data_IF_355480110833
#
_entry.id   IF_355480110833
#
_cell.length_a   1.000
_cell.length_b   1.000
_cell.length_c   1.000
_cell.angle_alpha   90.00
_cell.angle_beta   90.00
_cell.angle_gamma   90.00
#
_symmetry.space_group_name_H-M   'P 1'
#
loop_
_entity.id
_entity.type
_entity.pdbx_description
1 polymer ?
#
# COMPACT_ATOMS: atom_id res chain seq x y z
N UNK A 1 14.58 -11.98 3.52
CA UNK A 1 13.13 -11.63 3.25
C UNK A 1 12.55 -12.55 2.82
N UNK A 2 12.92 -13.69 1.22
CA UNK A 2 12.13 -14.67 1.21
C UNK A 2 11.65 -16.12 2.64
N UNK A 3 12.47 -15.86 3.25
CA UNK A 3 12.08 -16.80 4.63
C UNK A 3 11.04 -16.42 5.63
N UNK A 4 11.07 -14.77 5.69
CA UNK A 4 9.64 -14.04 6.45
C UNK A 4 8.50 -13.58 5.66
N UNK A 5 8.53 -13.98 4.13
CA UNK A 5 7.45 -13.96 3.76
C UNK A 5 6.49 -15.33 3.44
N UNK A 6 7.89 -16.31 3.78
CA UNK A 6 6.75 -17.78 3.36
C UNK A 6 6.03 -17.97 5.12
N UNK A 7 6.39 -17.34 5.91
CA UNK A 7 5.34 -17.30 7.41
C UNK A 7 4.38 -16.24 7.14
N UNK A 8 4.11 -15.93 5.87
CA UNK A 8 2.22 -15.52 5.87
C UNK A 8 1.38 -16.36 5.40
N UNK A 9 1.70 -17.54 5.32
CA UNK A 9 1.44 -18.85 4.85
C UNK A 9 0.62 -20.26 6.19
N UNK A 10 1.60 -19.38 7.47
CA UNK A 10 1.24 -19.53 8.95
C UNK A 10 0.29 -18.91 9.86
N UNK A 11 -0.80 -19.57 10.63
CA UNK A 11 -1.41 -18.52 11.38
C UNK A 11 -0.66 -18.18 12.11
N UNK A 12 0.48 -18.48 13.00
CA UNK A 12 1.44 -18.07 13.97
C UNK A 12 2.44 -17.43 13.69
N UNK A 13 2.86 -17.31 12.80
CA UNK A 13 3.70 -16.67 11.61
C UNK A 13 4.29 -15.04 12.32
N UNK A 14 5.17 -15.05 11.89
CA UNK A 14 5.77 -13.57 12.64
C UNK A 14 5.21 -12.63 11.42
N UNK A 15 4.49 -11.45 11.89
CA UNK A 15 4.19 -10.41 10.41
C UNK A 15 5.03 -9.41 11.18
N UNK A 16 6.53 -9.62 10.30
CA UNK A 16 7.09 -8.92 10.49
C UNK A 16 7.11 -7.49 9.66
N UNK A 17 6.30 -8.14 8.20
CA UNK A 17 5.90 -6.90 7.06
C UNK A 17 4.65 -5.72 7.66
N UNK A 18 3.97 -6.25 8.71
CA UNK A 18 3.18 -6.11 9.06
C UNK A 18 3.55 -4.59 10.24
N UNK A 19 4.61 -5.12 10.73
CA UNK A 19 5.25 -4.47 11.78
C UNK A 19 6.18 -3.18 11.11
N UNK A 20 6.69 -3.40 9.95
CA UNK A 20 7.82 -2.46 9.31
C UNK A 20 7.15 -1.34 9.01
N UNK A 21 6.02 -0.50 8.67
CA UNK A 21 5.66 0.29 8.34
C UNK A 21 5.01 1.26 9.38
N UNK A 22 5.09 0.47 10.45
CA UNK A 22 4.48 1.09 11.60
C UNK A 22 6.10 1.41 12.55
N UNK A 23 6.87 1.04 12.26
CA UNK A 23 8.29 1.76 12.65
C UNK A 23 8.36 3.61 12.98
N UNK A 24 8.85 4.01 14.06
CA UNK A 24 9.67 4.69 14.78
C UNK A 24 10.66 5.69 14.11
N UNK A 25 11.47 4.97 13.33
CA UNK A 25 12.44 5.00 12.70
C UNK A 25 13.22 3.43 11.71
N UNK A 26 13.26 4.52 10.35
CA UNK A 26 13.55 3.62 9.46
C UNK A 26 15.44 3.36 9.28
N UNK A 27 15.92 3.02 9.67
CA UNK A 27 17.45 2.48 9.15
C UNK A 27 17.97 1.58 7.98
N UNK A 28 18.99 2.45 6.95
CA UNK A 28 19.67 1.52 6.59
C UNK A 28 20.75 0.63 6.36
N UNK A 29 20.69 -0.26 6.37
CA UNK A 29 22.15 -1.24 6.96
C UNK A 29 22.86 -1.93 5.41
N UNK A 30 22.20 -1.34 4.13
CA UNK A 30 23.41 -1.40 3.24
C UNK A 30 24.60 -0.89 3.18
N UNK A 31 25.57 -1.56 2.69
CA UNK A 31 27.17 -0.53 2.41
C UNK A 31 26.87 -0.06 1.78
N UNK A 32 26.04 1.02 1.14
CA UNK A 32 26.07 1.88 0.38
C UNK A 32 24.67 3.10 0.84
N UNK A 33 24.42 3.68 1.59
CA UNK A 33 23.00 3.96 1.60
C UNK A 33 23.06 5.07 0.71
N UNK A 34 21.32 5.33 0.47
CA UNK A 34 21.34 5.93 -0.55
C UNK A 34 20.77 7.15 -0.36
N UNK A 35 21.27 7.47 0.62
CA UNK A 35 21.16 9.25 1.32
C UNK A 35 22.06 9.81 1.88
N UNK A 36 23.37 8.79 1.50
CA UNK A 36 24.60 8.93 1.66
C UNK A 36 24.99 9.19 3.43
N UNK A 37 24.31 8.86 4.18
CA UNK A 37 24.29 8.54 5.27
C UNK A 37 24.80 7.30 6.02
N UNK A 38 25.79 6.58 6.56
CA UNK A 38 25.92 5.12 6.88
C UNK A 38 25.33 5.26 8.11
N UNK A 39 25.03 3.78 8.79
CA UNK A 39 24.61 2.96 9.76
C UNK A 39 24.77 3.55 10.84
N UNK A 40 25.89 4.39 11.18
CA UNK A 40 26.54 4.63 12.21
C UNK A 40 26.22 6.04 12.47
N UNK A 41 25.93 7.30 11.22
CA UNK A 41 25.23 8.48 10.87
C UNK A 41 23.88 8.57 11.83
N UNK A 42 23.25 7.42 10.77
CA UNK A 42 21.79 7.17 11.04
C UNK A 42 21.93 6.88 13.04
N UNK A 43 22.22 6.54 13.38
CA UNK A 43 21.80 5.56 14.98
C UNK A 43 22.50 6.79 15.93
N UNK A 44 23.47 7.50 15.50
CA UNK A 44 24.03 9.00 16.11
C UNK A 44 22.84 9.62 16.25
N UNK A 45 22.23 9.95 14.79
CA UNK A 45 21.20 11.00 14.76
C UNK A 45 19.61 10.72 15.15
N UNK A 46 19.39 9.65 15.70
CA UNK A 46 18.28 8.31 16.49
C UNK A 46 18.31 8.94 17.72
N UNK A 47 19.52 8.76 18.05
CA UNK A 47 20.31 8.63 19.64
C UNK A 47 19.82 10.18 19.89
N UNK A 48 20.57 11.09 19.08
CA UNK A 48 20.41 12.44 19.59
C UNK A 48 19.17 13.28 19.22
N UNK A 49 17.78 12.23 18.90
CA UNK A 49 16.42 12.76 18.77
C UNK A 49 15.51 12.25 20.12
N UNK A 50 16.19 10.96 20.07
CA UNK A 50 15.67 10.65 21.51
C UNK A 50 16.00 11.14 22.83
N UNK A 51 17.51 11.03 22.76
CA UNK A 51 17.55 12.26 23.95
C UNK A 51 17.17 13.36 24.09
N UNK A 52 16.86 14.30 23.18
CA UNK A 52 16.41 15.96 22.94
C UNK A 52 18.34 16.45 23.00
N UNK A 53 18.92 15.92 22.19
CA UNK A 53 20.32 16.50 22.00
C UNK A 53 20.20 17.15 21.33
N UNK A 54 20.41 18.94 21.79
CA UNK A 54 20.34 20.21 20.60
C UNK A 54 19.38 20.10 19.79
N UNK A 55 19.38 21.11 18.84
CA UNK A 55 18.18 21.16 17.70
C UNK A 55 18.69 20.35 16.38
N UNK A 56 17.76 19.56 16.31
CA UNK A 56 17.74 18.45 15.35
C UNK A 56 17.09 18.77 14.02
N UNK A 57 17.34 19.40 12.33
CA UNK A 57 16.07 19.46 11.84
C UNK A 57 15.90 18.47 11.09
N UNK A 58 14.29 18.00 10.56
CA UNK A 58 14.10 16.74 9.79
C UNK A 58 14.96 17.32 8.36
N UNK A 59 15.17 15.33 8.02
CA UNK A 59 15.91 16.02 6.47
C UNK A 59 14.49 16.30 5.57
N UNK A 60 15.52 16.53 4.37
CA UNK A 60 14.80 16.46 2.98
C UNK A 60 13.83 15.24 2.73
N UNK A 61 14.04 14.12 2.90
CA UNK A 61 13.46 12.88 2.78
C UNK A 61 12.37 12.82 4.07
N UNK A 62 12.73 13.17 5.37
CA UNK A 62 11.65 13.26 6.10
C UNK A 62 10.67 13.77 6.18
N UNK A 63 11.14 14.89 5.67
CA UNK A 63 10.16 16.22 5.28
C UNK A 63 8.66 16.03 4.38
N UNK A 64 9.40 15.35 3.15
CA UNK A 64 8.54 14.91 1.96
C UNK A 64 7.56 13.31 2.00
N UNK A 65 8.18 12.70 3.15
CA UNK A 65 7.57 11.77 3.65
C UNK A 65 6.45 11.95 4.30
N UNK A 66 6.71 12.85 5.72
CA UNK A 66 5.78 13.19 6.37
C UNK A 66 4.46 14.11 5.46
N UNK A 67 4.60 14.92 4.78
CA UNK A 67 3.87 15.54 3.35
C UNK A 67 3.06 14.33 3.09
N UNK A 68 3.54 13.26 2.77
CA UNK A 68 2.57 12.10 2.04
C UNK A 68 2.12 11.48 2.81
N UNK A 69 2.73 11.41 4.11
CA UNK A 69 1.67 10.73 5.06
C UNK A 69 0.46 11.63 4.76
N UNK A 70 0.56 12.88 5.21
CA UNK A 70 -0.82 13.72 5.51
C UNK A 70 -1.64 14.12 4.62
N UNK A 71 -1.03 14.11 3.12
CA UNK A 71 -2.15 13.91 2.48
C UNK A 71 -2.62 12.22 1.91
N UNK A 72 -2.32 11.38 2.28
CA UNK A 72 -2.84 10.08 2.68
C UNK A 72 -3.57 9.93 3.58
N UNK A 73 -3.90 10.77 4.71
CA UNK A 73 -5.09 11.29 5.47
C UNK A 73 -6.51 11.61 5.30
N UNK A 74 -6.00 12.53 3.85
CA UNK A 74 -7.33 13.22 2.95
C UNK A 74 -8.36 12.17 2.25
N UNK A 75 -7.58 10.92 1.93
CA UNK A 75 -8.13 9.87 1.45
C UNK A 75 -9.47 8.92 1.96
N UNK A 76 -10.76 9.17 1.63
CA UNK A 76 -11.72 8.55 1.92
C UNK A 76 -12.07 7.42 1.05
N UNK A 77 -10.90 6.38 0.43
CA UNK A 77 -10.69 5.09 -0.18
C UNK A 77 -11.01 4.07 1.15
N UNK A 78 -11.91 3.24 0.58
CA UNK A 78 -12.39 1.97 1.72
C UNK A 78 -11.65 1.36 2.21
N UNK A 79 -11.09 1.25 0.78
CA UNK A 79 -9.44 0.09 0.91
C UNK A 79 -8.33 0.00 1.83
N UNK A 80 -7.93 1.51 1.71
CA UNK A 80 -6.43 1.77 2.11
C UNK A 80 -6.40 3.78 1.72
N UNK A 81 -5.41 4.23 2.66
CA UNK A 81 -5.01 5.68 2.68
C UNK A 81 -3.22 5.46 2.52
N UNK A 82 -3.00 6.46 1.30
CA UNK A 82 -2.11 6.46 0.40
C UNK A 82 -1.75 7.80 -0.09
N UNK A 83 -1.09 8.31 0.17
CA UNK A 83 -0.46 9.84 0.23
C UNK A 83 0.83 9.67 -1.12
N UNK A 84 1.12 10.91 -1.60
CA UNK A 84 2.56 10.67 -2.42
C UNK A 84 2.51 12.37 -2.46
N UNK A 85 4.16 12.13 -2.43
CA UNK A 85 4.70 14.04 -2.81
C UNK A 85 5.70 13.73 -3.91
N UNK A 86 5.85 14.22 -4.74
CA UNK A 86 6.80 14.96 -5.84
C UNK A 86 7.43 16.15 -5.03
N UNK A 87 8.90 15.97 -5.52
CA UNK A 87 9.98 16.41 -5.07
C UNK A 87 10.93 16.90 -5.57
N UNK A 88 11.56 18.18 -5.84
CA UNK A 88 13.15 18.61 -6.16
C UNK A 88 13.96 17.70 -6.09
N UNK A 89 14.95 17.75 -6.93
CA UNK A 89 16.38 17.26 -6.01
C UNK A 89 16.87 18.11 -4.79
N UNK A 90 16.41 19.31 -4.86
CA UNK A 90 16.64 20.06 -3.27
C UNK A 90 15.94 19.85 -1.88
N UNK A 91 14.66 18.87 -2.45
CA UNK A 91 13.97 18.63 -1.38
C UNK A 91 12.77 19.82 -1.12
N UNK A 92 12.49 20.51 -2.10
CA UNK A 92 10.83 21.35 -2.17
C UNK A 92 10.12 20.61 -2.31
N UNK A 93 8.97 20.67 -2.38
CA UNK A 93 7.42 20.01 -2.32
C UNK A 93 6.90 20.50 -3.54
N UNK A 94 7.09 19.64 -4.68
CA UNK A 94 5.98 20.38 -6.05
C UNK A 94 4.55 20.24 -6.20
N UNK A 95 4.43 18.78 -5.70
CA UNK A 95 2.98 18.56 -5.66
C UNK A 95 2.56 17.24 -4.67
N UNK A 96 1.04 17.50 -4.24
CA UNK A 96 0.80 16.37 -3.69
C UNK A 96 -0.32 15.63 -4.09
N UNK A 97 -0.52 14.12 -4.18
CA UNK A 97 -1.22 12.98 -4.53
C UNK A 97 -1.86 12.36 -3.25
N UNK A 98 -3.02 11.97 -3.55
CA UNK A 98 -4.08 10.91 -2.66
C UNK A 98 -4.61 10.12 -3.19
N UNK A 99 -5.13 8.54 -2.68
CA UNK A 99 -5.86 8.48 -3.13
C UNK A 99 -7.01 8.22 -3.05
N UNK A 100 -7.78 8.58 -4.12
CA UNK A 100 -9.05 8.93 -3.97
C UNK A 100 -10.14 9.20 -5.74
N UNK A 101 -10.99 9.25 -5.39
CA UNK A 101 -11.99 8.99 -6.43
C UNK A 101 -11.70 10.22 -7.63
N UNK A 102 -11.48 10.22 -8.87
CA UNK A 102 -10.85 11.65 -9.83
C UNK A 102 -12.52 12.62 -10.01
N UNK A 103 -12.38 13.44 -9.66
CA UNK A 103 -13.07 14.95 -10.23
C UNK A 103 -13.04 15.30 -11.74
N UNK A 104 -14.30 15.09 -11.73
CA UNK A 104 -14.14 16.12 -13.43
C UNK A 104 -13.74 17.25 -13.41
N UNK A 105 -12.97 17.88 -14.39
CA UNK A 105 -12.44 19.33 -14.35
C UNK A 105 -10.83 19.26 -13.33
N UNK A 106 -10.71 17.70 -12.84
CA UNK A 106 -8.89 17.71 -12.45
C UNK A 106 -9.10 17.87 -11.17
N UNK A 107 -8.16 16.55 -10.02
CA UNK A 107 -7.96 16.47 -8.62
C UNK A 107 -8.91 15.83 -8.59
N UNK A 108 -9.01 15.25 -7.12
CA UNK A 108 -10.41 14.58 -6.51
C UNK A 108 -11.18 15.41 -5.75
N UNK A 109 -11.99 14.52 -5.60
CA UNK A 109 -13.47 15.25 -4.73
C UNK A 109 -12.65 15.45 -2.88
N UNK A 110 -13.45 16.64 -2.84
CA UNK A 110 -12.73 17.24 -1.66
C UNK A 110 -13.79 17.27 -0.48
N UNK A 111 -13.69 17.52 0.91
CA UNK A 111 -14.76 17.26 1.63
C UNK A 111 -15.36 18.56 1.97
N UNK A 112 -16.84 19.04 1.52
CA UNK A 112 -17.78 19.89 1.91
C UNK A 112 -17.67 20.28 0.20
N UNK A 113 -17.37 19.67 -0.91
CA UNK A 113 -17.63 19.47 -2.49
C UNK A 113 -18.93 19.14 -3.21
N UNK A 114 -19.45 19.89 -3.72
CA UNK A 114 -20.58 19.46 -4.47
C UNK A 114 -20.08 19.21 -5.93
N UNK A 115 -20.98 18.31 -6.60
CA UNK A 115 -21.45 16.56 -6.36
C UNK A 115 -20.61 16.27 -5.34
N UNK A 116 -21.01 15.58 -4.47
CA UNK A 116 -19.68 14.46 -3.99
C UNK A 116 -20.06 13.15 -4.85
N UNK A 117 -19.30 12.84 -5.39
CA UNK A 117 -18.98 11.24 -5.77
C UNK A 117 -18.31 9.98 -5.47
N UNK A 118 -17.53 10.53 -4.20
CA UNK A 118 -16.87 9.22 -3.38
C UNK A 118 -17.45 8.05 -3.64
N UNK A 119 -16.96 6.88 -3.11
CA UNK A 119 -17.65 5.45 -3.51
C UNK A 119 -18.56 5.54 -1.58
N UNK A 120 -18.24 5.90 -0.95
CA UNK A 120 -18.92 5.93 0.26
C UNK A 120 -20.51 6.61 0.53
N UNK A 121 -20.47 7.88 -0.88
CA UNK A 121 -22.36 8.49 -0.45
C UNK A 121 -22.74 8.25 -2.42
N UNK A 122 -21.53 7.86 -3.04
CA UNK A 122 -22.24 7.98 -4.49
C UNK A 122 -22.79 6.76 -5.03
N UNK A 123 -24.41 6.81 -5.00
CA UNK A 123 -25.22 5.79 -5.51
C UNK A 123 -25.19 5.69 -7.16
N UNK A 124 -24.49 4.33 -7.46
CA UNK A 124 -24.46 3.95 -8.54
C UNK A 124 -25.22 3.37 -9.47
N UNK A 125 -26.15 3.43 -9.98
CA UNK A 125 -27.43 2.53 -10.87
C UNK A 125 -27.45 2.35 -11.96
N UNK A 126 -27.71 1.61 -12.41
CA UNK A 126 -27.97 0.60 -13.80
C UNK A 126 -29.11 -0.23 -13.88
N UNK A 127 -30.04 -0.14 -14.81
CA UNK A 127 -31.48 -0.56 -14.62
C UNK A 127 -32.04 -0.04 -13.11
N UNK A 128 -32.73 -1.69 -12.55
CA UNK A 128 -32.78 -1.62 -11.38
C UNK A 128 -32.00 -1.90 -9.87
N UNK A 129 -30.42 -2.04 -10.38
CA UNK A 129 -29.62 -2.26 -9.38
C UNK A 129 -29.00 -1.04 -8.87
N UNK A 130 -28.91 -0.58 -7.68
CA UNK A 130 -28.24 0.64 -6.94
C UNK A 130 -27.36 -0.09 -5.86
N UNK A 131 -26.40 0.70 -6.08
CA UNK A 131 -25.03 0.55 -5.41
C UNK A 131 -24.09 1.13 -4.94
N UNK A 132 -23.48 1.52 -3.16
CA UNK A 132 -23.31 1.84 -2.78
C UNK A 132 -21.77 1.36 -2.00
N UNK A 133 -20.60 1.86 -2.53
CA UNK A 133 -19.56 1.10 -1.57
C UNK A 133 -18.30 0.65 -3.39
N UNK A 134 -17.25 0.08 -2.24
CA UNK A 134 -15.95 -0.52 -3.23
C UNK A 134 -16.95 -1.20 -4.83
N UNK A 135 -16.57 -0.33 -5.81
CA UNK A 135 -16.90 -0.76 -6.86
C UNK A 135 -15.97 -2.23 -7.70
N UNK A 136 -14.61 -1.79 -7.10
CA UNK A 136 -13.28 -3.57 -7.25
C UNK A 136 -14.31 -4.38 -6.83
N UNK A 137 -14.56 -4.23 -5.79
CA UNK A 137 -15.09 -5.50 -5.05
C UNK A 137 -16.43 -6.33 -5.54
N UNK A 138 -16.85 -5.52 -5.86
CA UNK A 138 -18.44 -5.18 -6.56
C UNK A 138 -18.05 -6.32 -7.78
N UNK A 139 -17.11 -5.95 -8.35
CA UNK A 139 -16.46 -6.06 -9.92
C UNK A 139 -16.10 -7.67 -9.70
N UNK A 140 -15.15 -7.82 -8.72
CA UNK A 140 -14.27 -9.05 -8.33
C UNK A 140 -15.92 -10.18 -7.89
N UNK A 141 -16.76 -9.77 -7.37
CA UNK A 141 -17.54 -10.52 -6.64
C UNK A 141 -18.82 -11.92 -8.01
N UNK A 142 -18.51 -10.09 -9.01
CA UNK A 142 -19.34 -10.40 -10.17
C UNK A 142 -18.68 -11.60 -11.08
N UNK A 143 -17.58 -11.37 -11.41
CA UNK A 143 -16.63 -12.01 -12.09
C UNK A 143 -16.25 -13.46 -11.43
N UNK A 144 -16.30 -13.41 -10.10
CA UNK A 144 -16.53 -15.28 -9.68
C UNK A 144 -17.44 -15.56 -10.01
N UNK A 145 -18.70 -15.03 -9.57
CA UNK A 145 -20.05 -15.89 -9.93
C UNK A 145 -20.23 -15.94 -11.62
N UNK A 146 -19.60 -15.39 -12.28
CA UNK A 146 -19.63 -15.50 -13.53
C UNK A 146 -19.10 -16.74 -14.11
N UNK A 147 -17.68 -16.64 -13.45
CA UNK A 147 -16.72 -17.85 -13.18
C UNK A 147 -17.46 -19.50 -13.41
N UNK A 148 -18.09 -19.06 -11.90
CA UNK A 148 -18.64 -20.11 -11.29
C UNK A 148 -19.90 -20.99 -11.79
N UNK A 149 -20.63 -19.93 -12.89
CA UNK A 149 -21.76 -20.05 -13.77
C UNK A 149 -21.23 -20.50 -15.54
N UNK A 150 -19.97 -20.44 -15.24
CA UNK A 150 -19.16 -20.66 -16.60
C UNK A 150 -19.02 -22.40 -16.84
N UNK A 151 -18.22 -22.63 -15.27
CA UNK A 151 -17.95 -23.52 -14.93
C UNK A 151 -18.93 -24.88 -14.92
N UNK A 152 -19.96 -23.98 -14.15
CA UNK A 152 -20.84 -25.15 -13.88
C UNK A 152 -22.12 -25.38 -15.40
N UNK A 153 -21.85 -24.30 -15.93
CA UNK A 153 -22.70 -25.01 -17.49
C UNK A 153 -21.66 -25.96 -18.40
N UNK A 154 -20.05 -25.76 -18.76
CA UNK A 154 -19.59 -26.14 -19.32
C UNK A 154 -18.72 -27.59 -18.81
N UNK A 155 -18.16 -27.74 -17.40
CA UNK A 155 -17.44 -28.71 -17.06
C UNK A 155 -18.06 -29.76 -16.09
N UNK A 156 -19.72 -29.51 -15.79
CA UNK A 156 -20.05 -30.40 -14.55
C UNK A 156 -20.48 -31.53 -15.19
N UNK A 157 -21.36 -31.89 -16.36
CA UNK A 157 -21.46 -33.12 -16.83
C UNK A 157 -20.05 -33.98 -17.24
N UNK A 158 -18.99 -33.23 -18.11
CA UNK A 158 -17.81 -33.62 -17.74
C UNK A 158 -17.32 -34.55 -16.45
N UNK A 159 -17.36 -33.59 -15.69
CA UNK A 159 -16.85 -34.60 -14.24
C UNK A 159 -18.01 -35.27 -13.72
N UNK A 160 -19.08 -35.36 -13.87
CA UNK A 160 -19.69 -36.41 -13.42
C UNK A 160 -20.09 -37.55 -14.30
N UNK A 161 -19.88 -37.53 -15.66
CA UNK A 161 -19.31 -38.82 -16.17
C UNK A 161 -17.75 -39.42 -15.60
N UNK A 162 -16.83 -38.63 -15.38
CA UNK A 162 -15.98 -38.87 -14.99
C UNK A 162 -15.80 -39.68 -13.47
N UNK A 163 -16.82 -39.27 -12.80
CA UNK A 163 -17.16 -39.58 -11.32
C UNK A 163 -18.14 -40.82 -11.45
N UNK A 164 -18.87 -40.77 -12.39
CA UNK A 164 -19.74 -42.24 -12.74
C UNK A 164 -19.74 -42.46 -13.94
N UNK A 165 -18.49 -43.48 -14.99
CA UNK A 165 -18.08 -43.51 -16.32
C UNK A 165 -19.29 -44.53 -16.65
N UNK A 166 -19.40 -43.96 -18.05
CA UNK A 166 -20.44 -45.31 -18.97
C UNK A 166 -19.80 -46.25 -19.41
N UNK A 167 -20.28 -47.41 -18.72
CA UNK A 167 -19.47 -48.53 -18.93
C UNK A 167 -20.40 -49.14 -20.76
N UNK A 168 -19.77 -50.07 -21.09
CA UNK A 168 -20.05 -50.85 -22.24
C UNK A 168 -20.92 -52.22 -22.14
N UNK A 169 -22.22 -51.64 -22.52
CA UNK A 169 -23.11 -52.79 -22.17
C UNK A 169 -25.06 -52.54 -22.44
N UNK A 170 -25.69 -53.20 -22.75
CA UNK A 170 -27.22 -52.70 -23.21
C UNK A 170 -27.67 -51.74 -21.55
N UNK A 171 -27.16 -51.91 -20.40
CA UNK A 171 -28.08 -51.07 -19.39
C UNK A 171 -26.59 -50.36 -18.71
N UNK A 172 -26.94 -49.12 -18.64
CA UNK A 172 -26.52 -47.73 -17.97
C UNK A 172 -27.09 -47.81 -16.66
N UNK A 173 -26.23 -48.63 -15.61
CA UNK A 173 -26.89 -48.56 -13.86
C UNK A 173 -26.25 -47.26 -13.25
N UNK A 174 -25.37 -46.54 -14.11
CA UNK A 174 -24.50 -45.26 -13.62
C UNK A 174 -25.90 -44.20 -13.98
N UNK A 175 -26.23 -44.46 -15.04
CA UNK A 175 -27.91 -43.04 -15.11
C UNK A 175 -27.44 -41.77 -14.17
N UNK A 176 -28.34 -42.49 -13.37
CA UNK A 176 -29.30 -41.85 -11.73
C UNK A 176 -28.34 -41.19 -11.25
N UNK A 177 -27.01 -42.06 -10.98
CA UNK A 177 -26.35 -41.38 -10.22
C UNK A 177 -25.21 -40.17 -10.83
N UNK A 178 -25.05 -40.36 -12.06
CA UNK A 178 -24.68 -39.73 -12.75
C UNK A 178 -25.25 -38.15 -12.81
N UNK A 179 -26.49 -37.86 -13.04
CA UNK A 179 -27.61 -37.24 -13.67
C UNK A 179 -27.67 -36.37 -11.89
N UNK A 180 -27.40 -37.22 -10.66
CA UNK A 180 -27.24 -36.49 -9.28
C UNK A 180 -26.00 -35.67 -9.26
N UNK A 181 -24.77 -36.51 -9.75
CA UNK A 181 -23.99 -35.47 -9.57
C UNK A 181 -23.81 -34.41 -9.95
N UNK A 182 -23.82 -34.48 -11.32
CA UNK A 182 -24.15 -33.35 -12.80
C UNK A 182 -24.94 -31.97 -11.52
N UNK A 183 -25.64 -32.66 -11.39
CA UNK A 183 -26.48 -31.83 -10.20
C UNK A 183 -26.12 -31.18 -9.09
N UNK A 184 -25.52 -31.87 -8.29
CA UNK A 184 -24.61 -31.59 -7.00
C UNK A 184 -23.83 -30.44 -7.45
N UNK A 185 -22.80 -30.87 -8.60
CA UNK A 185 -21.95 -29.99 -9.04
C UNK A 185 -22.04 -28.91 -9.84
N UNK A 186 -22.99 -28.58 -10.18
CA UNK A 186 -23.57 -27.35 -10.90
C UNK A 186 -24.22 -26.72 -9.90
N UNK A 187 -24.89 -27.38 -8.72
CA UNK A 187 -25.54 -26.36 -7.83
C UNK A 187 -24.32 -25.88 -6.70
N UNK A 188 -23.37 -26.70 -6.59
CA UNK A 188 -21.87 -26.12 -5.88
C UNK A 188 -21.24 -24.83 -6.85
N UNK A 189 -20.89 -25.61 -7.94
CA UNK A 189 -20.28 -24.32 -9.01
C UNK A 189 -20.82 -22.95 -8.86
N UNK A 190 -22.27 -23.03 -9.30
CA UNK A 190 -22.69 -21.96 -9.15
C UNK A 190 -23.54 -21.06 -7.88
N UNK A 191 -23.38 -21.60 -6.71
CA UNK A 191 -23.77 -21.12 -5.58
C UNK A 191 -22.84 -19.45 -4.79
N UNK A 192 -23.72 -18.77 -4.87
CA UNK A 192 -22.92 -17.60 -4.17
C UNK A 192 -23.10 -17.29 -3.22
N UNK A 193 -22.18 -17.20 -2.39
CA UNK A 193 -21.07 -16.31 -2.43
C UNK A 193 -19.87 -16.97 -2.27
N UNK A 194 -19.64 -18.34 -1.64
CA UNK A 194 -18.66 -19.25 -0.63
C UNK A 194 -17.15 -20.13 -1.50
N UNK A 195 -18.08 -20.71 -2.81
CA UNK A 195 -17.07 -21.55 -2.96
C UNK A 195 -15.51 -21.19 -3.75
N UNK A 196 -15.82 -19.83 -4.06
CA UNK A 196 -14.90 -19.49 -4.91
C UNK A 196 -13.95 -18.04 -4.40
N UNK A 197 -14.04 -17.45 -3.09
CA UNK A 197 -13.35 -16.43 -2.81
C UNK A 197 -11.62 -16.25 -2.52
N UNK A 198 -11.55 -17.63 -2.54
CA UNK A 198 -10.11 -17.41 -2.98
C UNK A 198 -9.35 -17.82 -4.47
N UNK A 199 -9.73 -17.45 -5.64
CA UNK A 199 -9.62 -17.60 -6.86
C UNK A 199 -8.24 -17.15 -7.18
N UNK A 200 -6.68 -17.32 -7.13
CA UNK A 200 -6.09 -16.93 -7.55
C UNK A 200 -6.06 -16.07 -8.61
N UNK A 201 -5.61 -14.87 -9.47
CA UNK A 201 -5.58 -13.72 -9.77
C UNK A 201 -7.24 -12.53 -10.00
N UNK A 202 -7.75 -13.30 -9.51
CA UNK A 202 -9.42 -12.19 -9.22
C UNK A 202 -8.94 -11.36 -8.08
N UNK A 203 -8.30 -11.94 -6.99
CA UNK A 203 -8.00 -11.35 -5.36
C UNK A 203 -7.22 -9.82 -5.98
N UNK A 204 -6.28 -10.34 -6.59
CA UNK A 204 -5.49 -9.20 -6.80
C UNK A 204 -6.06 -8.44 -8.10
N UNK A 205 -6.64 -7.94 -8.91
CA UNK A 205 -7.48 -6.85 -9.59
C UNK A 205 -7.75 -5.53 -8.40
N UNK A 206 -7.19 -4.50 -9.36
CA UNK A 206 -7.28 -3.72 -9.17
C UNK A 206 -7.91 -2.44 -9.80
N UNK A 207 -8.07 -2.96 -11.00
CA UNK A 207 -8.17 -1.95 -12.56
C UNK A 207 -9.69 -1.48 -12.06
N UNK A 208 -10.62 -1.77 -11.37
CA UNK A 208 -12.14 -1.69 -11.10
C UNK A 208 -12.37 -0.39 -10.59
N UNK A 209 -11.11 -0.33 -9.53
CA UNK A 209 -11.25 0.94 -8.65
C UNK A 209 -11.56 1.91 -9.49
N UNK A 210 -12.68 3.23 -8.50
CA UNK A 210 -12.50 4.25 -8.82
C UNK A 210 -11.97 4.85 -8.64
N UNK A 211 -11.10 5.02 -7.40
CA UNK A 211 -9.56 5.73 -7.14
C UNK A 211 -8.55 5.95 -7.66
N UNK A 212 -8.22 6.98 -8.28
CA UNK A 212 -6.60 7.41 -8.39
C UNK A 212 -5.64 6.86 -7.59
N UNK A 213 -4.60 6.19 -8.11
CA UNK A 213 -3.38 5.92 -7.49
C UNK A 213 -2.69 7.42 -6.49
N UNK A 214 -2.12 7.63 -5.34
CA UNK A 214 -1.36 9.01 -5.08
C UNK A 214 -0.42 9.05 -5.85
N UNK A 215 0.23 8.10 -6.19
CA UNK A 215 1.20 8.55 -7.73
C UNK A 215 1.09 9.16 -8.37
N UNK A 216 -0.19 8.78 -9.30
CA UNK A 216 -0.87 9.00 -10.61
C UNK A 216 -1.53 10.78 -10.05
N UNK A 217 -2.14 10.72 -9.04
CA UNK A 217 -2.40 12.22 -8.32
C UNK A 217 -1.42 13.20 -8.23
N UNK A 218 -0.27 12.72 -7.34
CA UNK A 218 0.99 13.71 -7.61
C UNK A 218 1.30 14.24 -8.71
N UNK A 219 1.51 13.50 -9.61
CA UNK A 219 2.04 13.54 -10.93
C UNK A 219 1.03 14.48 -12.21
N UNK A 220 -0.25 14.28 -11.79
CA UNK A 220 -1.09 15.15 -12.37
C UNK A 220 -1.23 16.52 -11.91
N UNK A 221 -1.23 16.75 -10.38
CA UNK A 221 -0.90 17.86 -10.02
C UNK A 221 -0.15 18.50 -10.14
N UNK A 222 1.35 18.04 -10.20
CA UNK A 222 2.48 18.67 -11.07
C UNK A 222 2.18 19.47 -12.18
N UNK A 223 1.65 18.19 -13.15
CA UNK A 223 1.24 18.73 -14.51
C UNK A 223 0.31 19.57 -14.68
N UNK A 224 -0.76 19.72 -13.90
CA UNK A 224 -1.66 20.91 -13.79
C UNK A 224 -0.92 22.37 -13.06
N UNK A 225 -0.55 22.42 -12.67
CA UNK A 225 0.17 23.79 -12.17
C UNK A 225 1.50 23.90 -13.38
N UNK A 226 1.67 23.03 -14.50
CA UNK A 226 2.67 23.08 -15.24
C UNK A 226 4.23 23.15 -15.08
N UNK A 227 4.09 22.47 -13.30
CA UNK A 227 5.46 21.72 -13.03
C UNK A 227 5.92 20.36 -13.86
N UNK A 228 7.23 20.31 -14.47
CA UNK A 228 7.68 19.30 -14.82
C UNK A 228 7.81 18.27 -14.05
N UNK A 229 7.55 17.12 -14.07
CA UNK A 229 7.98 15.74 -13.53
C UNK A 229 9.46 15.36 -13.88
N UNK A 230 10.15 15.38 -14.41
CA UNK A 230 11.53 15.23 -15.17
C UNK A 230 12.97 15.46 -14.29
N UNK A 231 13.04 14.76 -13.17
CA UNK A 231 14.06 14.84 -12.17
C UNK A 231 13.78 14.94 -11.52
N UNK A 232 12.16 14.42 -10.67
CA UNK A 232 11.88 14.87 -8.80
C UNK A 232 12.29 13.50 -8.91
N UNK A 233 11.70 13.21 -7.68
CA UNK A 233 11.91 12.10 -6.38
C UNK A 233 10.74 12.15 -5.68
N UNK A 234 10.18 11.24 -6.19
CA UNK A 234 8.53 10.74 -5.09
C UNK A 234 8.87 10.51 -4.33
N UNK A 235 8.17 10.99 -3.07
CA UNK A 235 7.91 9.92 -1.67
C UNK A 235 6.47 9.94 -1.72
N UNK A 236 5.96 7.95 -1.75
CA UNK A 236 5.00 7.51 -0.70
C UNK A 236 4.87 6.59 0.01
N UNK A 237 3.60 6.76 0.60
CA UNK A 237 3.44 6.08 1.80
C UNK A 237 3.47 4.75 1.39
N UNK A 238 3.03 4.16 0.18
CA UNK A 238 3.12 2.54 -0.32
C UNK A 238 3.98 2.37 -1.73
N UNK A 239 4.45 1.23 -1.67
CA UNK A 239 5.59 1.16 -2.45
C UNK A 239 4.36 1.05 -4.00
N UNK A 240 4.83 1.66 -5.15
CA UNK A 240 3.77 1.56 -6.28
C UNK A 240 3.49 0.48 -6.75
N UNK A 241 2.71 0.69 -7.63
CA UNK A 241 2.22 -0.80 -8.53
C UNK A 241 2.60 -0.83 -9.48
N UNK A 242 2.71 -1.55 -10.53
CA UNK A 242 3.50 -1.57 -11.66
C UNK A 242 2.64 -0.81 -12.56
N UNK A 243 1.30 -0.65 -12.26
CA UNK A 243 0.59 0.18 -13.61
C UNK A 243 0.82 2.01 -13.14
N UNK A 244 1.70 2.32 -11.99
CA UNK A 244 1.51 3.47 -11.66
C UNK A 244 3.21 3.93 -12.07
N UNK A 245 4.12 2.33 -11.53
CA UNK A 245 5.74 2.97 -11.88
C UNK A 245 5.81 3.34 -13.26
N UNK A 246 4.98 2.23 -14.83
CA UNK A 246 5.68 2.59 -15.82
C UNK A 246 5.46 4.17 -15.94
N UNK A 247 4.29 4.60 -15.27
CA UNK A 247 3.97 6.22 -15.40
C UNK A 247 4.97 7.05 -14.56
N UNK A 248 6.05 6.90 -13.71
CA UNK A 248 6.55 7.85 -13.26
C UNK A 248 7.96 7.41 -13.97
N UNK A 249 8.33 6.14 -14.61
CA UNK A 249 9.27 6.56 -15.64
C UNK A 249 9.24 7.15 -16.53
N UNK A 250 7.76 6.98 -16.71
CA UNK A 250 7.36 7.81 -18.45
C UNK A 250 7.35 9.32 -17.89
N UNK A 251 6.95 9.86 -16.80
CA UNK A 251 7.28 11.01 -16.52
C UNK A 251 8.74 12.20 -16.54
N UNK A 252 9.29 10.98 -16.31
CA UNK A 252 11.19 11.45 -15.86
C UNK A 252 10.99 11.27 -14.76
N UNK A 253 10.49 10.53 -13.71
CA UNK A 253 10.71 10.32 -11.82
C UNK A 253 12.07 9.82 -12.07
N UNK A 254 12.99 10.27 -11.00
CA UNK A 254 14.71 9.81 -10.88
C UNK A 254 14.15 8.58 -9.91
N UNK A 255 13.76 8.74 -8.81
CA UNK A 255 13.71 8.35 -7.55
C UNK A 255 12.18 8.27 -7.05
N UNK A 256 11.97 7.29 -5.85
CA UNK A 256 11.01 6.57 -5.55
C UNK A 256 11.10 6.35 -4.24
N UNK A 257 10.84 6.91 -3.06
CA UNK A 257 11.38 6.78 -1.75
C UNK A 257 9.64 5.72 -1.40
N UNK A 258 9.75 4.89 -0.35
CA UNK A 258 8.38 4.20 -0.13
C UNK A 258 8.38 3.51 1.10
N UNK A 259 7.33 3.39 2.16
CA UNK A 259 7.31 2.99 3.49
C UNK A 259 7.01 1.87 3.67
N UNK A 260 5.65 1.42 3.12
CA UNK A 260 5.04 0.10 3.37
C UNK A 260 5.21 -0.49 1.80
N UNK A 261 6.28 -1.76 2.32
CA UNK A 261 6.45 -2.73 0.77
C UNK A 261 5.14 -3.45 0.65
N UNK A 262 5.13 -3.36 -1.12
CA UNK A 262 3.81 -3.61 -2.36
C UNK A 262 4.34 -4.79 -2.74
N UNK A 263 4.74 -5.68 -2.13
CA UNK A 263 5.30 -7.37 -2.32
C UNK A 263 4.54 -7.90 -3.93
N UNK A 264 3.26 -7.41 -3.84
CA UNK A 264 2.56 -8.19 -5.37
C UNK A 264 3.09 -7.02 -6.49
N UNK A 265 4.07 -6.07 -6.46
CA UNK A 265 4.37 -4.79 -7.31
C UNK A 265 5.21 -5.89 -8.21
N UNK A 266 4.71 -6.08 -9.99
CA UNK A 266 5.77 -6.67 -10.83
C UNK A 266 6.66 -5.48 -11.41
N UNK A 267 6.60 -4.47 -10.82
CA UNK A 267 7.34 -3.29 -11.44
C UNK A 267 8.53 -3.13 -11.94
N UNK A 268 9.31 -4.15 -11.31
CA UNK A 268 11.29 -4.25 -11.46
C UNK A 268 11.01 -5.45 -12.42
N UNK A 269 10.44 -6.10 -12.24
CA UNK A 269 10.43 -7.55 -13.35
C UNK A 269 10.45 -6.99 -14.87
N UNK A 270 8.90 -6.31 -14.84
CA UNK A 270 8.14 -5.55 -16.16
C UNK A 270 8.78 -4.81 -16.33
N UNK A 271 10.13 -3.88 -15.98
CA UNK A 271 10.44 -2.41 -16.27
C UNK A 271 11.41 -3.25 -15.65
N UNK A 272 12.65 -3.92 -15.86
CA UNK A 272 13.84 -4.35 -15.12
C UNK A 272 14.85 -3.29 -16.30
N UNK A 273 14.70 -2.87 -17.47
CA UNK A 273 15.70 -2.16 -18.26
C UNK A 273 15.59 -0.46 -17.91
N UNK A 274 14.35 -0.27 -17.35
CA UNK A 274 14.19 0.82 -16.91
C UNK A 274 14.33 1.25 -15.05
N UNK A 275 13.75 0.70 -14.26
CA UNK A 275 13.42 0.64 -12.75
C UNK A 275 14.95 -0.33 -11.78
N UNK A 276 14.92 0.12 -11.02
CA UNK A 276 16.59 -0.77 -10.02
C UNK A 276 15.65 -1.01 -8.59
N UNK A 277 15.92 -1.19 -7.97
CA UNK A 277 15.96 -1.30 -6.82
C UNK A 277 17.11 -1.01 -6.03
N UNK A 278 18.10 -0.86 -6.60
CA UNK A 278 19.36 -0.04 -6.10
C UNK A 278 19.67 1.14 -6.03
N UNK A 279 20.40 2.06 -5.35
CA UNK A 279 20.69 3.06 -5.79
C UNK A 279 22.30 2.72 -6.44
N UNK A 280 22.13 2.88 -7.92
CA UNK A 280 23.32 2.90 -8.53
C UNK A 280 24.70 4.22 -8.70
N UNK A 281 23.89 5.19 -7.63
CA UNK A 281 25.10 6.69 -7.12
C UNK A 281 25.40 7.19 -8.09
N UNK A 282 24.95 7.38 -9.24
CA UNK A 282 25.60 7.91 -10.60
C UNK A 282 24.82 9.43 -10.54
N UNK A 283 25.68 10.18 -11.34
CA UNK A 283 25.27 11.75 -11.89
C UNK A 283 24.30 11.43 -12.85
N UNK A 284 24.33 10.94 -13.87
CA UNK A 284 23.10 10.69 -14.41
C UNK A 284 21.79 9.38 -14.36
N UNK A 285 21.21 8.85 -13.45
CA UNK A 285 20.80 7.39 -13.47
C UNK A 285 20.38 7.43 -15.03
N UNK A 286 20.33 5.99 -15.12
CA UNK A 286 19.82 5.56 -16.46
C UNK A 286 19.08 5.18 -16.06
N UNK A 287 18.22 4.63 -14.86
CA UNK A 287 17.09 3.70 -14.38
C UNK A 287 16.15 4.56 -12.96
N UNK A 288 15.24 4.88 -12.90
CA UNK A 288 14.52 5.06 -12.26
C UNK A 288 14.35 3.94 -10.70
N UNK A 289 15.24 4.88 -9.89
CA UNK A 289 15.49 3.73 -8.26
C UNK A 289 14.22 4.00 -7.30
N UNK A 290 13.50 2.85 -7.32
CA UNK A 290 12.64 2.32 -6.20
C UNK A 290 13.19 1.85 -4.70
N UNK A 291 13.02 3.13 -3.59
CA UNK A 291 14.16 2.57 -2.53
C UNK A 291 13.11 2.99 -0.95
N UNK A 292 13.50 1.74 -0.31
CA UNK A 292 12.81 1.89 1.09
C UNK A 292 13.17 3.10 1.55
N UNK A 293 12.26 3.89 2.30
CA UNK A 293 12.63 5.42 2.63
C UNK A 293 13.44 5.35 4.46
N UNK A 294 14.32 5.92 4.65
CA UNK A 294 15.02 5.97 5.85
C UNK A 294 14.71 7.57 6.01
N UNK A 295 15.11 7.13 8.37
CA UNK A 295 15.06 8.59 8.73
C UNK A 295 13.64 8.46 9.84
N UNK A 296 13.39 9.26 10.66
CA UNK A 296 12.14 9.38 11.41
C UNK A 296 10.84 9.22 10.49
N UNK A 297 9.91 7.91 11.04
CA UNK A 297 8.69 7.49 10.44
C UNK A 297 7.70 9.12 10.43
N UNK A 298 6.61 9.03 9.83
CA UNK A 298 5.74 10.24 9.94
C UNK A 298 4.98 10.67 11.12
N UNK A 299 4.65 8.82 11.90
CA UNK A 299 4.19 8.73 12.83
C UNK A 299 4.57 10.24 14.24
N UNK A 300 6.13 10.14 14.13
CA UNK A 300 7.01 10.66 15.36
C UNK A 300 7.62 11.57 14.96
N UNK A 301 7.13 12.26 13.74
CA UNK A 301 7.41 13.24 13.15
C UNK A 301 7.66 14.58 13.93
N UNK A 302 5.83 15.32 14.65
CA UNK A 302 5.72 16.13 15.62
C UNK A 302 6.16 15.71 16.66
N UNK A 303 6.67 14.50 17.37
CA UNK A 303 7.14 14.43 18.32
C UNK A 303 8.48 14.83 18.71
N UNK A 304 9.51 14.24 17.57
CA UNK A 304 10.45 14.53 17.55
C UNK A 304 10.98 16.04 16.99
N UNK A 305 10.24 16.70 16.21
CA UNK A 305 10.60 18.03 15.61
C UNK A 305 9.57 19.74 15.79
N UNK A 306 8.84 18.79 16.96
CA UNK A 306 8.44 19.83 17.90
C UNK A 306 9.24 20.74 19.06
N UNK A 307 9.42 21.72 18.87
CA UNK A 307 10.24 22.62 19.71
C UNK A 307 9.36 22.62 21.63
N UNK A 308 9.94 21.72 22.28
CA UNK A 308 9.40 21.76 23.18
C UNK A 308 10.59 22.05 24.34
N UNK A 309 10.02 23.69 24.27
CA UNK A 309 11.04 24.72 25.57
C UNK A 309 11.66 25.41 24.72
N UNK A 310 11.91 26.71 25.79
CA UNK A 310 13.62 27.56 25.28
C UNK A 310 14.71 27.27 24.51
N UNK A 311 15.43 27.59 23.24
CA UNK A 311 16.62 27.40 22.68
C UNK A 311 17.72 28.51 23.09
N UNK A 312 16.95 29.27 23.52
CA UNK A 312 17.48 31.17 23.75
C UNK A 312 17.81 31.41 25.12
N UNK A 313 19.18 31.69 25.19
CA UNK A 313 19.57 31.78 26.10
C UNK A 313 19.95 32.97 26.66
N UNK A 314 21.00 33.45 28.06
CA UNK A 314 20.94 35.06 27.90
C UNK A 314 21.55 35.69 26.90
N UNK A 315 20.98 37.19 26.48
CA UNK A 315 21.58 37.71 25.67
C UNK A 315 21.44 37.26 24.16
N UNK A 316 20.05 36.20 24.22
CA UNK A 316 19.71 35.95 23.29
C UNK A 316 20.85 34.60 21.81
N UNK A 317 21.63 34.06 22.95
CA UNK A 317 22.72 33.16 22.91
C UNK A 317 22.05 31.82 22.64
N UNK A 318 22.16 30.78 21.93
CA UNK A 318 22.01 29.40 21.39
C UNK A 318 22.09 28.37 22.60
N UNK A 319 21.05 28.17 23.28
CA UNK A 319 21.40 26.98 24.34
C UNK A 319 20.21 25.83 24.31
N UNK A 320 21.29 25.06 23.87
CA UNK A 320 20.53 23.84 23.45
C UNK A 320 20.61 22.99 24.59
N UNK A 321 19.20 22.54 24.82
CA UNK A 321 18.98 20.99 25.81
C UNK A 321 19.86 20.07 25.71
N UNK A 322 20.83 19.62 26.62
CA UNK A 322 22.12 18.93 27.25
C UNK A 322 20.89 17.15 27.04
N UNK A 323 21.29 16.69 26.19
CA UNK A 323 21.43 15.12 26.62
C UNK A 323 20.91 14.34 27.92
N UNK A 324 19.56 14.18 28.09
CA UNK A 324 18.73 13.58 28.82
C UNK A 324 18.26 12.42 28.89
N UNK A 325 17.33 11.78 30.03
CA UNK A 325 16.38 11.05 29.94
C UNK A 325 15.65 11.16 28.76
N UNK A 326 15.69 10.01 28.02
CA UNK A 326 14.41 10.16 26.89
C UNK A 326 13.33 11.03 26.97
N UNK A 327 13.65 12.33 25.98
CA UNK A 327 12.77 13.17 26.52
C UNK A 327 11.27 12.92 25.79
N UNK A 328 11.05 11.76 25.43
CA UNK A 328 9.32 10.87 25.05
C UNK A 328 9.23 10.11 26.02
N UNK A 329 7.72 10.54 26.78
CA UNK A 329 7.33 9.10 26.99
C UNK A 329 6.78 8.40 25.99
N UNK A 330 6.81 7.26 25.66
CA UNK A 330 6.54 5.84 25.24
C UNK A 330 5.21 6.45 25.17
N UNK A 331 4.23 6.39 23.82
CA UNK A 331 2.82 6.44 23.40
C UNK A 331 2.35 5.44 24.29
N UNK A 332 2.01 5.29 25.92
CA UNK A 332 1.49 4.05 26.03
C UNK A 332 -0.20 3.79 25.84
N UNK A 333 -0.69 4.99 24.87
CA UNK A 333 -2.00 4.79 24.38
C UNK A 333 -1.56 3.94 23.05
N UNK A 334 -0.63 3.81 22.45
CA UNK A 334 -0.24 2.92 21.10
C UNK A 334 0.26 1.96 21.75
N UNK A 335 0.73 1.50 22.98
CA UNK A 335 1.29 0.53 23.40
C UNK A 335 0.43 -0.50 23.17
N UNK A 336 -0.78 0.31 24.20
CA UNK A 336 -2.09 -0.74 24.16
C UNK A 336 -2.91 -1.42 22.67
N UNK A 337 -2.95 -0.34 22.00
CA UNK A 337 -3.29 -0.41 20.19
C UNK A 337 -2.66 -1.39 19.55
N UNK A 338 -1.36 -1.61 19.73
CA UNK A 338 -0.21 -2.04 19.25
C UNK A 338 -0.73 -3.55 19.47
N UNK A 339 -0.59 -3.55 21.21
CA UNK A 339 -0.64 -5.02 21.85
C UNK A 339 -1.77 -5.81 21.62
N UNK A 340 -3.09 -4.93 21.37
CA UNK A 340 -5.00 -5.11 21.26
C UNK A 340 -3.81 -5.77 19.60
N UNK A 341 -3.78 -4.71 18.43
CA UNK A 341 -3.82 -5.41 17.07
C UNK A 341 -3.09 -6.18 17.13
N UNK A 342 -1.74 -6.66 18.20
CA UNK A 342 -0.77 -7.66 17.87
C UNK A 342 -1.65 -9.10 18.58
N UNK A 343 -2.36 -8.59 19.36
CA UNK A 343 -2.92 -9.67 20.51
C UNK A 343 -4.67 -10.60 19.61
N UNK A 344 -5.30 -9.48 18.03
CA UNK A 344 -6.27 -9.52 17.86
C UNK A 344 -5.42 -10.53 16.47
N UNK A 345 -4.32 -10.22 16.14
CA UNK A 345 -3.84 -11.10 15.04
C UNK A 345 -3.66 -12.53 15.62
N UNK A 346 -3.56 -12.65 17.07
CA UNK A 346 -3.20 -13.84 17.43
C UNK A 346 -4.67 -15.11 17.94
N UNK A 347 -5.05 -15.99 16.59
CA UNK A 347 -6.63 -16.93 17.00
C UNK A 347 -6.56 -17.28 18.78
N UNK A 348 -7.72 -16.87 19.01
CA UNK A 348 -7.93 -18.07 20.17
C UNK A 348 -8.05 -19.34 19.91
N UNK A 349 -6.61 -19.65 21.10
CA UNK A 349 -7.08 -21.63 20.77
C UNK A 349 -8.00 -21.69 21.64
N UNK A 350 -9.20 -22.38 20.50
CA UNK A 350 -10.24 -23.30 20.68
C UNK A 350 -9.81 -24.39 21.88
N UNK A 351 -9.83 -23.99 22.93
CA UNK A 351 -9.36 -24.84 23.88
C UNK A 351 -10.21 -26.38 23.84
N UNK A 352 -9.75 -27.85 23.62
CA UNK A 352 -10.33 -28.76 23.79
C UNK A 352 -10.14 -29.62 24.48
#
# INVERSE_FOLDING_TARGET
MDRDEKDASVSFGQEVRDAFYIADYFLDNSTNSHDGANLSDDLERFVALILGEGLVRPTKSERAMHHAHAAALQSACLSRQVGAVLASGEGEILATGTNDVPRFGGGVYQEGGEPDHRCHVWEWGEGELTFVGCHNDRKKKALRAEIGSWLAENIASQMATLAHPIQSGEFDAAASARSAAEKAIRDYLAAPPISFDKIPGIKDLIEYSRAIHAEMDAVLAASRAGISPVGTVLYCTTYPCHNCARHLVTAGVEKVYFIEPYVKSLATELHSDAITAEDEGQDRPTKMAILPFTGVGPRMYDDLFVKRGPLKGAGGVYDPPKASVPAFAVRLKELAGVEEAAASLVPEVSGG
#
